data_IF_024590336039
#
_entry.id   IF_024590336039
#
_cell.length_a   1.000
_cell.length_b   1.000
_cell.length_c   1.000
_cell.angle_alpha   90.00
_cell.angle_beta   90.00
_cell.angle_gamma   90.00
#
_symmetry.space_group_name_H-M   'P 1'
#
loop_
_entity.id
_entity.type
_entity.pdbx_description
1 polymer ?
#
# COMPACT_ATOMS: atom_id res chain seq x y z
N UNK A 1 -20.50 -40.21 43.81
CA UNK A 1 -19.37 -40.01 42.40
C UNK A 1 -19.81 -39.17 41.75
N UNK A 2 -18.98 -37.56 41.98
CA UNK A 2 -19.32 -36.56 41.25
C UNK A 2 -18.30 -36.48 39.96
N UNK A 3 -19.11 -36.82 38.66
CA UNK A 3 -18.21 -36.67 37.71
C UNK A 3 -17.80 -34.57 37.33
N UNK A 4 -16.55 -34.77 36.75
CA UNK A 4 -16.22 -33.68 36.75
C UNK A 4 -16.22 -33.22 35.49
N UNK A 5 -17.18 -32.19 34.36
CA UNK A 5 -16.62 -32.42 33.28
C UNK A 5 -15.72 -31.23 33.18
N UNK A 6 -15.09 -31.42 32.30
CA UNK A 6 -13.79 -30.46 31.92
C UNK A 6 -14.22 -29.37 30.72
N UNK A 7 -14.50 -28.07 30.93
CA UNK A 7 -14.62 -27.26 29.92
C UNK A 7 -13.67 -27.63 28.34
N UNK A 8 -13.86 -28.35 27.46
CA UNK A 8 -13.13 -28.11 26.04
C UNK A 8 -13.01 -26.72 25.79
N UNK A 9 -11.59 -26.27 25.75
CA UNK A 9 -11.23 -24.99 25.15
C UNK A 9 -11.83 -25.21 23.82
N UNK A 10 -12.58 -24.37 23.14
CA UNK A 10 -12.83 -24.52 21.77
C UNK A 10 -12.19 -23.82 20.71
N UNK A 11 -11.09 -24.16 19.69
CA UNK A 11 -10.41 -23.35 19.03
C UNK A 11 -10.79 -22.43 18.92
N UNK A 12 -10.02 -20.75 18.12
CA UNK A 12 -10.65 -19.91 17.97
C UNK A 12 -11.55 -20.00 16.15
N UNK A 13 -12.16 -19.49 16.27
CA UNK A 13 -13.17 -19.35 15.31
C UNK A 13 -12.30 -18.96 14.04
N UNK A 14 -12.45 -19.11 12.34
CA UNK A 14 -11.66 -18.34 11.51
C UNK A 14 -11.73 -16.65 11.28
N UNK A 15 -12.70 -16.62 12.07
CA UNK A 15 -13.47 -14.96 11.97
C UNK A 15 -12.58 -14.23 12.96
N UNK A 16 -12.90 -14.97 14.18
CA UNK A 16 -12.29 -14.69 15.49
C UNK A 16 -10.40 -13.90 15.15
N UNK A 17 -10.08 -15.01 14.38
CA UNK A 17 -8.23 -14.90 14.34
C UNK A 17 -8.05 -13.68 13.22
N UNK A 18 -8.81 -13.64 11.65
CA UNK A 18 -9.03 -12.52 11.06
C UNK A 18 -9.08 -11.00 11.84
N UNK A 19 -9.71 -11.15 12.91
CA UNK A 19 -9.86 -9.89 13.51
C UNK A 19 -9.12 -9.40 14.27
N UNK A 20 -8.18 -10.69 14.96
CA UNK A 20 -7.28 -10.28 15.83
C UNK A 20 -6.02 -9.61 14.90
N UNK A 21 -6.16 -10.39 13.88
CA UNK A 21 -4.97 -9.94 13.44
C UNK A 21 -5.24 -8.31 12.79
N UNK A 22 -6.23 -8.25 12.24
CA UNK A 22 -5.95 -7.02 11.77
C UNK A 22 -6.33 -5.77 12.95
N UNK A 23 -6.77 -6.12 14.18
CA UNK A 23 -6.52 -5.54 15.44
C UNK A 23 -4.92 -4.99 16.08
N UNK A 24 -4.20 -5.85 15.19
CA UNK A 24 -2.75 -5.65 15.79
C UNK A 24 -2.01 -4.81 14.87
N UNK A 25 -2.41 -5.24 13.51
CA UNK A 25 -2.35 -4.16 12.50
C UNK A 25 -2.48 -2.75 12.22
N UNK A 26 -4.25 -2.80 12.85
CA UNK A 26 -4.09 -0.89 13.49
C UNK A 26 -3.41 -0.51 14.02
N UNK A 27 -2.92 -1.22 15.51
CA UNK A 27 -2.66 -0.80 16.59
C UNK A 27 -1.17 -0.64 16.57
N UNK A 28 -0.35 -1.45 15.12
CA UNK A 28 1.17 -1.05 14.27
C UNK A 28 0.96 0.24 13.54
N UNK A 29 -0.18 0.46 13.18
CA UNK A 29 -0.18 1.36 12.68
C UNK A 29 -0.39 3.04 13.16
N UNK A 30 -1.12 2.75 14.39
CA UNK A 30 -1.55 3.95 15.10
C UNK A 30 0.27 4.21 16.01
N UNK A 31 0.66 3.14 16.01
CA UNK A 31 2.27 3.36 17.00
C UNK A 31 3.02 4.23 15.91
N UNK A 32 2.92 3.63 14.97
CA UNK A 32 4.13 4.14 13.75
C UNK A 32 3.28 5.61 13.29
N UNK A 33 2.19 6.12 13.34
CA UNK A 33 1.91 7.62 12.52
C UNK A 33 1.80 8.63 14.29
N UNK A 34 2.42 7.69 15.67
CA UNK A 34 2.78 8.74 16.32
C UNK A 34 4.28 8.98 16.62
N UNK A 35 4.98 8.09 16.05
CA UNK A 35 6.58 8.03 16.54
C UNK A 35 7.56 7.95 15.41
N UNK A 36 6.95 7.71 14.22
CA UNK A 36 7.66 6.34 12.91
C UNK A 36 7.37 5.14 12.91
N UNK A 37 7.84 4.73 12.11
CA UNK A 37 8.18 3.20 11.75
C UNK A 37 9.21 2.65 13.17
N UNK A 38 9.86 3.04 13.21
CA UNK A 38 11.00 2.50 14.45
C UNK A 38 10.44 2.64 15.72
N UNK A 39 9.33 3.43 15.88
CA UNK A 39 8.14 3.32 17.31
C UNK A 39 7.53 2.00 17.47
N UNK A 40 7.31 0.97 16.47
CA UNK A 40 6.49 -0.06 16.30
C UNK A 40 7.32 -0.80 17.26
N UNK A 41 6.69 -1.32 18.33
CA UNK A 41 7.32 -2.61 19.02
C UNK A 41 5.89 -3.37 19.72
N UNK A 42 6.21 -4.32 20.01
CA UNK A 42 5.32 -5.45 20.64
C UNK A 42 4.49 -4.89 21.61
N UNK A 43 5.35 -4.33 22.63
CA UNK A 43 4.57 -3.42 24.03
C UNK A 43 3.61 -3.01 23.42
N UNK A 44 4.24 -1.73 22.80
CA UNK A 44 3.48 -0.47 21.87
C UNK A 44 1.88 -1.04 21.52
N UNK A 45 2.68 -2.11 20.61
CA UNK A 45 0.87 -2.94 19.90
C UNK A 45 -0.18 -3.61 20.70
N UNK A 46 0.66 -3.97 21.67
CA UNK A 46 -0.12 -4.85 22.51
C UNK A 46 -1.26 -3.60 23.78
N UNK A 47 -0.47 -2.58 24.40
CA UNK A 47 -1.04 -1.86 24.81
C UNK A 47 -2.39 -1.03 24.06
N UNK A 48 -2.03 -0.93 22.93
CA UNK A 48 -2.82 -0.14 21.82
C UNK A 48 -3.99 -1.50 21.62
N UNK A 49 -4.12 -2.68 21.51
CA UNK A 49 -5.36 -3.51 21.23
C UNK A 49 -5.41 -4.37 22.03
N UNK A 50 -5.17 -4.91 23.20
CA UNK A 50 -5.62 -5.93 24.49
C UNK A 50 -4.74 -7.27 23.71
N UNK A 51 -3.86 -7.04 22.76
CA UNK A 51 -4.13 -8.55 22.55
C UNK A 51 -2.24 -8.98 23.53
N UNK A 52 -2.94 -10.31 23.65
CA UNK A 52 -1.71 -11.14 24.83
C UNK A 52 -0.40 -11.05 23.62
N UNK A 53 0.54 -11.06 24.57
CA UNK A 53 1.86 -11.52 23.55
C UNK A 53 2.18 -12.90 22.99
N UNK A 54 1.77 -13.87 23.59
CA UNK A 54 1.52 -14.72 22.67
C UNK A 54 0.78 -14.74 21.43
N UNK A 55 -0.13 -14.39 21.58
CA UNK A 55 -1.11 -14.00 19.96
C UNK A 55 -0.05 -13.29 18.80
N UNK A 56 0.63 -11.96 19.82
CA UNK A 56 1.21 -11.49 18.56
C UNK A 56 2.72 -11.96 17.95
N UNK A 57 3.33 -12.69 19.07
CA UNK A 57 4.49 -13.47 18.32
C UNK A 57 3.83 -15.00 17.64
N UNK A 58 2.47 -15.24 17.45
CA UNK A 58 2.29 -16.97 16.84
C UNK A 58 1.74 -15.77 15.43
N UNK A 59 1.04 -14.64 15.15
CA UNK A 59 0.68 -13.87 14.05
C UNK A 59 2.26 -13.69 13.25
N UNK A 60 3.01 -12.92 14.09
CA UNK A 60 4.06 -11.99 13.44
C UNK A 60 4.92 -12.15 13.51
N UNK A 61 5.48 -13.07 14.40
CA UNK A 61 6.77 -14.14 14.61
C UNK A 61 7.45 -12.89 15.37
N UNK A 62 7.62 -11.45 15.52
CA UNK A 62 8.24 -10.07 15.56
C UNK A 62 8.18 -9.08 14.79
N UNK A 63 8.54 -7.84 15.54
CA UNK A 63 8.33 -6.36 15.29
C UNK A 63 8.62 -6.25 14.11
N UNK A 64 9.79 -6.68 13.27
CA UNK A 64 9.61 -6.55 11.43
C UNK A 64 8.92 -7.37 10.99
N UNK A 65 8.26 -8.62 11.44
CA UNK A 65 7.22 -9.35 11.02
C UNK A 65 5.46 -8.62 11.38
N UNK A 66 5.31 -7.84 12.18
CA UNK A 66 4.37 -6.59 11.65
C UNK A 66 4.52 -6.09 10.79
N UNK A 67 5.70 -4.82 11.10
CA UNK A 67 5.69 -4.15 9.99
C UNK A 67 6.04 -4.20 8.48
N UNK A 68 6.56 -5.61 7.75
CA UNK A 68 6.16 -6.12 6.68
C UNK A 68 4.63 -6.70 6.94
N UNK A 69 4.17 -7.27 7.65
CA UNK A 69 2.49 -7.75 7.31
C UNK A 69 1.84 -6.39 7.43
N UNK A 70 1.79 -5.16 7.82
CA UNK A 70 1.08 -4.15 7.60
C UNK A 70 1.72 -3.06 6.86
N UNK A 71 2.78 -3.32 6.04
CA UNK A 71 3.17 -2.88 4.71
C UNK A 71 2.36 -3.36 3.28
N UNK A 72 2.53 -4.85 3.72
CA UNK A 72 2.12 -5.55 2.62
C UNK A 72 0.48 -5.33 2.51
N UNK A 73 0.06 -5.42 3.11
CA UNK A 73 -1.72 -5.44 3.80
C UNK A 73 -2.16 -3.82 3.08
N UNK A 74 -1.47 -2.87 3.66
CA UNK A 74 -1.89 -1.88 2.96
C UNK A 74 -1.24 -1.55 1.13
N UNK A 75 -0.12 -2.14 1.32
CA UNK A 75 0.30 -2.18 -0.46
C UNK A 75 -0.82 -2.58 -1.56
N UNK A 76 -1.01 -3.77 -0.74
CA UNK A 76 -2.33 -4.56 -1.46
C UNK A 76 -3.90 -3.63 -1.38
N UNK A 77 -3.62 -3.21 -0.53
CA UNK A 77 -5.12 -2.19 -0.42
C UNK A 77 -4.95 -1.10 -1.35
N UNK A 78 -4.05 -0.24 -1.53
CA UNK A 78 -3.98 0.55 -2.14
C UNK A 78 -3.35 0.41 -3.84
N UNK A 79 -3.33 -1.31 -4.33
CA UNK A 79 -2.90 -1.59 -5.37
C UNK A 79 -4.52 -2.26 -6.08
N UNK A 80 -5.66 -2.50 -5.12
CA UNK A 80 -6.61 -3.20 -5.62
C UNK A 80 -7.63 -1.69 -6.18
N UNK A 81 -7.10 -0.78 -5.18
CA UNK A 81 -8.06 0.80 -5.37
C UNK A 81 -7.66 1.36 -6.68
N UNK A 82 -6.41 1.36 -6.86
CA UNK A 82 -5.79 1.67 -8.33
C UNK A 82 -6.34 0.89 -9.37
N UNK A 83 -6.69 -0.87 -9.31
CA UNK A 83 -6.87 -1.71 -10.27
C UNK A 83 -8.88 -1.58 -10.58
N UNK A 84 -9.24 -1.32 -9.37
CA UNK A 84 -10.41 -0.97 -9.65
C UNK A 84 -11.04 0.39 -10.77
N UNK A 85 -10.30 1.63 -10.21
CA UNK A 85 -10.76 2.65 -11.00
C UNK A 85 -10.25 2.37 -12.54
N UNK A 86 -9.36 1.41 -12.91
CA UNK A 86 -8.38 1.10 -14.27
C UNK A 86 -9.51 0.05 -14.85
N UNK A 87 -9.90 -1.22 -13.93
CA UNK A 87 -10.89 -1.89 -14.79
C UNK A 87 -12.61 -0.97 -15.63
N UNK A 88 -12.62 0.14 -14.46
CA UNK A 88 -13.54 0.98 -15.17
C UNK A 88 -13.54 1.73 -16.30
N UNK A 89 -12.14 2.29 -16.41
CA UNK A 89 -11.79 2.79 -17.32
C UNK A 89 -12.31 2.53 -18.77
N UNK A 90 -12.37 3.12 -19.95
CA UNK A 90 -13.33 3.02 -20.94
C UNK A 90 -12.00 3.82 -21.81
N UNK A 91 -11.15 2.40 -22.49
CA UNK A 91 -9.90 3.39 -23.67
C UNK A 91 -8.81 3.68 -23.14
N UNK A 92 -7.75 4.34 -23.78
CA UNK A 92 -6.31 3.71 -23.57
C UNK A 92 -6.12 5.18 -22.41
N UNK A 93 -6.41 6.33 -22.83
CA UNK A 93 -6.46 7.62 -22.34
C UNK A 93 -6.98 7.33 -20.91
N UNK A 94 -8.52 6.92 -20.75
CA UNK A 94 -9.01 7.01 -19.54
C UNK A 94 -8.09 6.06 -18.49
N UNK A 95 -8.04 5.09 -19.13
CA UNK A 95 -6.85 3.83 -18.15
C UNK A 95 -5.53 4.39 -17.38
N UNK A 96 -5.00 5.06 -18.68
CA UNK A 96 -3.72 6.09 -18.27
C UNK A 96 -3.94 7.27 -17.10
N UNK A 97 -5.14 7.76 -17.29
CA UNK A 97 -5.78 8.74 -16.10
C UNK A 97 -6.31 8.12 -15.20
N UNK A 98 -6.92 7.22 -14.93
CA UNK A 98 -7.08 5.70 -14.00
C UNK A 98 -5.96 5.78 -13.16
N UNK A 99 -4.99 5.12 -13.79
CA UNK A 99 -3.61 5.07 -12.93
C UNK A 99 -3.38 6.13 -11.74
N UNK A 100 -3.38 7.16 -12.58
CA UNK A 100 -2.99 8.17 -11.97
C UNK A 100 -3.98 8.47 -10.84
N UNK A 101 -4.80 9.17 -11.70
CA UNK A 101 -6.20 9.34 -10.26
C UNK A 101 -6.11 8.40 -9.30
N UNK A 102 -6.45 7.54 -9.39
CA UNK A 102 -6.73 6.11 -8.10
C UNK A 102 -5.49 6.19 -7.46
N UNK A 103 -4.59 6.52 -8.06
CA UNK A 103 -3.14 6.40 -6.81
C UNK A 103 -3.29 7.40 -6.01
N UNK A 104 -3.51 8.64 -6.45
CA UNK A 104 -3.73 10.35 -6.08
C UNK A 104 -4.95 10.10 -4.76
N UNK A 105 -5.93 9.54 -5.36
CA UNK A 105 -7.30 9.55 -4.81
C UNK A 105 -6.79 8.90 -3.30
N UNK A 106 -6.20 7.51 -3.66
CA UNK A 106 -6.38 6.91 -2.53
C UNK A 106 -5.07 7.56 -0.59
N UNK A 107 -3.81 8.02 -2.16
CA UNK A 107 -3.12 8.77 -0.92
C UNK A 107 -3.27 9.99 -0.25
N UNK A 108 -5.06 10.41 -0.86
CA UNK A 108 -5.30 11.98 -0.70
C UNK A 108 -6.49 11.40 0.37
N UNK A 109 -7.10 10.15 0.32
CA UNK A 109 -8.24 9.63 1.60
C UNK A 109 -7.22 8.60 2.80
N UNK A 110 -6.51 8.36 2.68
CA UNK A 110 -5.15 7.88 3.69
C UNK A 110 -4.15 8.32 3.93
N UNK A 111 -3.34 9.28 4.30
CA UNK A 111 -2.42 10.00 3.96
C UNK A 111 -1.21 9.46 5.27
N UNK A 112 -2.26 9.01 6.47
CA UNK A 112 -1.54 7.79 6.90
C UNK A 112 -0.54 6.71 6.89
N UNK A 113 -1.35 5.68 5.86
CA UNK A 113 -1.23 4.71 5.36
C UNK A 113 -0.30 4.71 4.49
N UNK A 114 -0.42 5.59 3.33
CA UNK A 114 0.88 6.35 2.73
C UNK A 114 1.86 6.60 3.03
N UNK A 115 1.73 7.39 3.87
CA UNK A 115 2.87 7.71 5.21
C UNK A 115 3.82 6.44 5.18
N UNK A 116 2.92 5.60 6.04
CA UNK A 116 3.68 4.65 6.35
C UNK A 116 4.50 3.94 5.20
N UNK A 117 3.69 3.27 4.20
CA UNK A 117 4.53 2.65 2.88
C UNK A 117 5.54 3.12 2.62
N UNK A 118 5.83 4.24 2.26
CA UNK A 118 6.67 5.02 2.20
C UNK A 118 8.27 4.90 3.16
N UNK A 119 7.66 5.47 4.54
CA UNK A 119 8.52 4.73 5.46
C UNK A 119 9.14 3.59 5.93
N UNK A 120 8.47 2.53 5.58
CA UNK A 120 8.76 1.18 6.00
C UNK A 120 9.48 0.80 4.75
N UNK A 121 9.38 1.13 3.58
CA UNK A 121 9.89 0.35 2.66
C UNK A 121 11.25 -0.06 2.73
N UNK A 122 12.14 0.83 3.01
CA UNK A 122 13.65 0.50 3.30
C UNK A 122 13.77 -0.43 4.79
N UNK A 123 12.98 -0.50 5.57
CA UNK A 123 12.99 -1.52 6.93
C UNK A 123 12.59 -2.75 6.21
N UNK A 124 11.07 -2.94 4.50
CA UNK A 124 11.05 -3.95 4.76
C UNK A 124 12.08 -4.65 3.38
N UNK A 125 12.63 -3.80 2.76
CA UNK A 125 13.79 -4.32 1.80
C UNK A 125 15.11 -4.74 2.41
N UNK A 126 15.14 -4.54 3.70
CA UNK A 126 16.33 -4.82 4.62
C UNK A 126 16.35 -6.02 5.10
N UNK A 127 14.78 -6.51 5.50
CA UNK A 127 14.11 -7.48 5.97
C UNK A 127 14.40 -8.81 5.61
N UNK A 128 13.60 -10.18 6.08
CA UNK A 128 13.52 -11.19 5.67
C UNK A 128 12.53 -11.62 4.40
N UNK A 129 11.53 -10.52 4.69
CA UNK A 129 10.22 -10.31 3.82
C UNK A 129 10.85 -9.64 2.21
N UNK A 130 12.31 -9.71 1.68
CA UNK A 130 13.15 -9.29 0.68
C UNK A 130 12.35 -9.81 -0.44
N UNK A 131 12.53 -10.86 -0.33
CA UNK A 131 12.02 -11.65 -1.23
C UNK A 131 10.51 -11.01 -2.01
N UNK A 132 9.69 -11.05 -1.03
CA UNK A 132 8.09 -11.08 -1.30
C UNK A 132 7.84 -9.37 -2.09
N UNK A 133 9.04 -8.64 -1.28
CA UNK A 133 8.49 -7.17 -1.79
C UNK A 133 9.05 -7.00 -3.28
N UNK A 134 10.17 -8.31 -3.59
CA UNK A 134 10.44 -8.15 -5.10
C UNK A 134 9.66 -8.67 -5.85
N UNK A 135 9.03 -9.62 -5.63
CA UNK A 135 7.87 -10.40 -5.99
C UNK A 135 6.84 -9.70 -6.47
N UNK A 136 6.23 -8.53 -5.49
CA UNK A 136 5.35 -7.53 -5.17
C UNK A 136 5.12 -6.53 -6.29
N UNK A 137 6.47 -5.95 -6.42
CA UNK A 137 6.51 -5.11 -7.40
C UNK A 137 6.96 -5.94 -8.99
N UNK A 138 7.18 -6.93 -9.27
CA UNK A 138 7.35 -7.35 -10.08
C UNK A 138 5.85 -7.81 -11.13
N UNK A 139 4.92 -8.50 -10.26
CA UNK A 139 4.03 -8.50 -10.68
C UNK A 139 3.03 -7.74 -10.87
N UNK A 140 3.18 -6.66 -10.20
CA UNK A 140 2.34 -5.30 -10.34
C UNK A 140 3.37 -4.26 -11.53
N UNK A 141 4.54 -4.75 -11.99
CA UNK A 141 4.96 -3.50 -13.01
C UNK A 141 4.88 -5.08 -14.51
N UNK A 142 4.80 -6.15 -14.25
CA UNK A 142 4.56 -6.91 -15.54
C UNK A 142 2.75 -6.64 -15.49
N UNK A 143 1.97 -6.78 -14.37
CA UNK A 143 0.66 -6.30 -14.98
C UNK A 143 0.37 -5.00 -15.67
N UNK A 144 1.06 -3.92 -15.31
CA UNK A 144 0.69 -2.87 -15.88
C UNK A 144 1.70 -2.73 -17.67
N UNK A 145 2.81 -3.64 -18.01
CA UNK A 145 3.71 -4.54 -18.90
C UNK A 145 2.69 -4.69 -20.00
N UNK A 146 1.84 -5.45 -19.42
CA UNK A 146 1.11 -6.53 -20.33
C UNK A 146 -0.04 -5.49 -20.08
N UNK A 147 -0.68 -4.50 -19.95
CA UNK A 147 -2.08 -3.69 -19.92
C UNK A 147 -1.10 -2.54 -21.07
N UNK A 148 -0.16 -2.53 -21.06
CA UNK A 148 0.07 -1.45 -22.35
C UNK A 148 0.31 -1.92 -23.35
N UNK A 149 1.03 -3.41 -23.05
CA UNK A 149 1.38 -4.07 -24.59
C UNK A 149 0.88 -3.81 -25.86
N UNK A 150 -0.92 -4.56 -26.10
CA UNK A 150 -1.91 -4.50 -26.79
C UNK A 150 -2.24 -2.79 -27.11
N UNK A 151 -1.94 -1.61 -26.57
CA UNK A 151 -2.26 0.08 -26.69
C UNK A 151 -0.86 0.28 -27.52
N UNK A 152 0.24 -0.06 -27.26
CA UNK A 152 1.34 0.18 -28.20
C UNK A 152 1.48 -0.46 -29.59
N UNK A 153 1.04 -1.86 -29.43
CA UNK A 153 0.88 -2.48 -31.10
C UNK A 153 -0.27 -2.00 -31.75
N UNK A 154 -1.20 -1.49 -31.20
CA UNK A 154 -2.52 -0.83 -32.06
C UNK A 154 -2.04 0.82 -32.41
N UNK A 155 -0.98 1.01 -31.87
CA UNK A 155 -0.28 2.50 -32.07
C UNK A 155 -0.90 3.70 -31.55
N UNK A 156 -1.70 3.21 -30.55
CA UNK A 156 -2.15 4.20 -29.52
C UNK A 156 -1.70 4.96 -28.08
N UNK A 157 -0.65 4.19 -27.91
CA UNK A 157 0.67 4.68 -27.48
C UNK A 157 2.02 5.21 -27.81
N UNK A 158 2.57 5.81 -27.22
CA UNK A 158 4.21 5.89 -28.41
C UNK A 158 4.78 4.24 -28.30
N UNK A 159 5.52 4.19 -29.13
CA UNK A 159 6.29 2.74 -29.52
C UNK A 159 7.56 3.18 -28.73
N UNK A 160 7.60 2.89 -27.19
CA UNK A 160 8.84 3.04 -26.38
C UNK A 160 8.53 1.78 -25.34
N UNK A 161 9.71 1.17 -25.04
CA UNK A 161 9.85 -0.55 -24.39
C UNK A 161 8.58 -0.03 -23.23
N UNK A 162 7.66 -0.94 -23.20
CA UNK A 162 6.70 -1.30 -22.10
C UNK A 162 7.26 -1.48 -20.73
N UNK A 163 8.68 -1.47 -20.17
CA UNK A 163 9.22 -1.41 -19.22
C UNK A 163 9.23 -0.12 -18.70
N UNK A 164 9.18 1.14 -19.69
CA UNK A 164 9.05 2.58 -19.42
C UNK A 164 8.06 3.33 -18.94
N UNK A 165 7.05 2.57 -19.19
CA UNK A 165 5.25 2.83 -19.50
C UNK A 165 5.02 3.42 -18.22
N UNK A 166 5.27 2.62 -16.87
CA UNK A 166 4.48 2.95 -15.59
C UNK A 166 5.91 3.97 -15.01
N UNK A 167 7.05 3.87 -15.29
CA UNK A 167 7.49 5.05 -14.71
C UNK A 167 7.17 6.37 -15.12
N UNK A 168 6.94 6.33 -16.37
CA UNK A 168 6.57 8.02 -17.28
C UNK A 168 5.13 7.99 -16.66
N UNK A 169 4.25 7.29 -16.44
CA UNK A 169 2.46 7.23 -15.76
C UNK A 169 2.73 7.95 -14.62
N UNK A 170 3.27 6.81 -13.55
CA UNK A 170 3.52 7.11 -12.20
C UNK A 170 4.70 8.02 -11.76
N UNK A 171 5.50 8.36 -12.19
CA UNK A 171 6.63 8.57 -11.76
C UNK A 171 6.45 10.25 -11.08
N UNK A 172 5.89 10.83 -12.02
CA UNK A 172 5.38 12.23 -11.16
C UNK A 172 4.62 12.22 -10.58
N UNK A 173 3.65 11.70 -10.53
CA UNK A 173 2.03 11.78 -9.35
C UNK A 173 3.11 10.59 -7.88
N UNK A 174 3.84 9.58 -7.82
CA UNK A 174 4.19 9.57 -7.07
C UNK A 174 5.52 10.51 -6.76
N UNK A 175 6.00 11.03 -7.28
CA UNK A 175 7.22 12.15 -6.71
C UNK A 175 6.48 13.00 -5.95
N UNK A 176 5.36 13.49 -6.66
CA UNK A 176 4.32 14.95 -5.93
C UNK A 176 3.85 14.19 -4.13
N UNK A 177 3.16 12.95 -4.29
CA UNK A 177 2.63 12.57 -3.20
C UNK A 177 3.33 12.35 -2.21
N UNK A 178 4.60 11.50 -2.86
CA UNK A 178 5.91 11.53 -1.77
C UNK A 178 6.33 13.17 -0.55
N UNK A 179 6.75 13.92 -1.81
CA UNK A 179 7.44 15.23 -1.35
C UNK A 179 6.33 15.86 -0.42
N UNK A 180 5.03 15.59 -0.63
CA UNK A 180 3.61 16.28 0.10
C UNK A 180 3.67 15.30 1.40
N UNK A 181 3.33 13.78 2.01
CA UNK A 181 3.61 13.17 2.74
C UNK A 181 4.51 13.61 3.67
N UNK A 182 6.01 13.95 2.98
CA UNK A 182 7.94 14.23 3.88
C UNK A 182 7.35 15.44 4.12
N UNK A 183 6.17 16.32 3.65
CA UNK A 183 6.60 17.91 4.22
C UNK A 183 5.57 18.38 5.25
N UNK A 184 6.53 19.22 6.43
CA UNK A 184 6.22 19.76 7.54
C UNK A 184 4.78 20.76 7.12
N UNK A 185 4.35 21.08 8.30
CA UNK A 185 3.31 21.86 8.26
C UNK A 185 4.13 23.17 8.28
N UNK A 186 3.89 24.25 7.55
CA UNK A 186 4.11 25.63 7.42
C UNK A 186 3.98 26.36 6.18
N UNK A 187 4.43 27.66 6.24
CA UNK A 187 5.06 28.56 4.96
C UNK A 187 5.28 27.33 3.43
N UNK A 188 6.08 26.51 3.82
CA UNK A 188 6.55 25.56 2.93
C UNK A 188 5.64 24.64 2.05
N UNK A 189 4.82 24.21 3.12
CA UNK A 189 3.94 22.75 3.06
C UNK A 189 3.22 23.15 1.47
N UNK A 190 3.58 21.79 0.81
CA UNK A 190 3.16 21.51 -0.37
C UNK A 190 1.42 21.44 -0.56
N UNK A 191 1.02 22.27 -1.54
CA UNK A 191 -0.72 22.17 -1.69
C UNK A 191 -0.78 20.32 -1.95
N UNK A 192 -1.99 20.37 -1.57
CA UNK A 192 -2.74 19.03 -1.37
C UNK A 192 -2.58 18.59 -3.42
N UNK A 193 -2.09 17.51 -2.90
CA UNK A 193 -2.45 16.51 -4.95
C UNK A 193 -3.71 16.98 -5.09
N UNK A 194 -4.54 16.40 -4.65
CA UNK A 194 -6.15 16.61 -5.22
C UNK A 194 -6.43 17.68 -6.07
N UNK A 195 -5.74 18.99 -5.69
CA UNK A 195 -5.71 20.48 -6.58
C UNK A 195 -4.93 20.04 -8.16
N UNK A 196 -4.11 19.40 -8.18
CA UNK A 196 -3.30 18.95 -9.45
C UNK A 196 -3.77 17.65 -9.93
N UNK A 197 -4.76 17.00 -9.36
CA UNK A 197 -5.41 15.75 -9.71
C UNK A 197 -5.83 15.45 -11.40
N UNK A 198 -5.89 16.85 -12.02
CA UNK A 198 -6.39 16.60 -13.36
C UNK A 198 -5.35 17.16 -14.32
N UNK A 199 -4.12 17.82 -13.49
CA UNK A 199 -2.61 18.28 -14.44
C UNK A 199 -1.84 17.04 -14.55
N UNK A 200 -1.77 16.35 -13.08
CA UNK A 200 -1.05 15.10 -13.21
C UNK A 200 -1.33 13.65 -14.29
N UNK A 201 -2.86 13.72 -14.39
CA UNK A 201 -3.57 12.82 -15.35
C UNK A 201 -3.26 12.85 -16.55
N UNK A 202 -3.24 14.42 -16.88
CA UNK A 202 -2.97 14.79 -18.26
C UNK A 202 -1.61 14.72 -18.23
N UNK A 203 -0.41 15.15 -17.71
CA UNK A 203 0.49 15.10 -17.94
C UNK A 203 0.97 13.62 -17.82
N UNK A 204 0.46 12.87 -17.79
CA UNK A 204 1.04 11.37 -17.60
C UNK A 204 0.30 10.84 -18.81
N UNK A 205 -0.39 11.10 -19.82
CA UNK A 205 -1.61 11.12 -21.14
C UNK A 205 -0.35 11.80 -21.77
N UNK A 206 -0.28 12.98 -21.91
CA UNK A 206 0.95 13.88 -22.73
C UNK A 206 2.48 12.92 -22.94
N UNK A 207 2.73 12.09 -21.84
CA UNK A 207 3.85 11.50 -21.83
C UNK A 207 3.81 10.49 -22.92
N UNK A 208 2.91 9.58 -22.67
CA UNK A 208 2.62 8.32 -23.80
C UNK A 208 2.36 8.31 -25.11
N UNK A 209 1.27 9.12 -25.02
CA UNK A 209 0.34 9.19 -26.32
C UNK A 209 0.96 9.33 -27.21
N UNK A 210 0.41 8.30 -28.31
CA UNK A 210 1.16 8.75 -29.60
C UNK A 210 1.10 10.48 -30.38
#
# INVERSE_FOLDING_TARGET
>A
MASRITPTLSAPTSEATTDRRQDILNAALACAVDGGVDAVSIDGVRARCGASVGSIYHHFGNKDGIVAALFFDIFHDQSRSVQAQLDAARGVEAGVRALVTGYLDWVVAQPERARFLFQARSAVAAGPRTPDLAQAASRRNQALVAWFEPHRQAGAVRNLPCELMPSLVMGPVQSYCRAWLSGQEGPSALTSPAIYREELAAAAWRAVRA
#
